data_IF_825367128892
#
_entry.id   IF_825367128892
#
_cell.length_a   1.000
_cell.length_b   1.000
_cell.length_c   1.000
_cell.angle_alpha   90.00
_cell.angle_beta   90.00
_cell.angle_gamma   90.00
#
_symmetry.space_group_name_H-M   'P 1'
#
loop_
_entity.id
_entity.type
_entity.pdbx_description
1 polymer ?
#
# COMPACT_ATOMS: atom_id res chain seq x y z
N UNK A 1 39.39 5.08 -2.94
CA UNK A 1 38.53 6.51 -2.87
C UNK A 1 36.85 6.90 -2.52
N UNK A 2 36.50 7.51 -2.01
CA UNK A 2 35.35 7.64 -1.61
C UNK A 2 34.72 8.04 -3.07
N UNK A 3 33.93 7.44 -3.63
CA UNK A 3 33.13 8.07 -4.95
C UNK A 3 33.01 9.12 -5.15
N UNK A 4 32.52 9.72 -3.69
CA UNK A 4 31.55 11.06 -3.68
C UNK A 4 32.30 11.91 -3.13
N UNK A 5 32.15 13.09 -3.67
CA UNK A 5 32.61 14.76 -2.90
C UNK A 5 32.35 15.02 -2.04
N UNK A 6 32.85 14.56 -0.63
CA UNK A 6 32.73 15.01 0.59
C UNK A 6 33.02 16.82 0.86
N UNK A 7 32.12 17.60 0.87
CA UNK A 7 32.58 18.89 1.55
C UNK A 7 31.80 19.57 2.77
N UNK A 8 32.54 19.86 3.85
CA UNK A 8 31.76 20.77 4.97
C UNK A 8 30.91 19.41 5.71
N UNK A 9 31.56 17.86 5.71
CA UNK A 9 30.94 16.79 6.12
C UNK A 9 29.45 16.18 5.41
N UNK A 10 29.10 16.92 4.60
CA UNK A 10 28.20 16.55 3.58
C UNK A 10 28.63 16.57 2.26
N UNK A 11 28.05 15.20 1.60
CA UNK A 11 28.13 14.87 0.75
C UNK A 11 27.21 15.17 -0.41
N UNK A 12 28.31 16.34 -1.63
CA UNK A 12 27.67 17.07 -2.48
C UNK A 12 27.22 17.06 -3.86
N UNK A 13 27.85 15.92 -4.14
CA UNK A 13 28.01 15.07 -5.82
C UNK A 13 27.93 14.04 -5.31
N UNK A 14 26.94 13.16 -5.57
CA UNK A 14 26.69 11.72 -5.28
C UNK A 14 26.37 10.93 -6.61
N UNK A 15 27.17 10.59 -6.79
CA UNK A 15 27.75 10.12 -8.45
C UNK A 15 26.32 9.05 -8.83
N UNK A 16 25.85 8.14 -7.64
CA UNK A 16 24.41 7.42 -7.72
C UNK A 16 23.56 7.76 -8.20
N UNK A 17 23.22 9.01 -6.98
CA UNK A 17 22.10 9.70 -7.37
C UNK A 17 22.24 10.40 -8.65
N UNK A 18 23.12 11.15 -9.35
CA UNK A 18 23.10 11.68 -10.75
C UNK A 18 22.93 10.53 -11.60
N UNK A 19 23.41 9.22 -11.87
CA UNK A 19 23.22 8.16 -12.54
C UNK A 19 21.17 7.67 -12.59
N UNK A 20 20.89 7.82 -12.14
CA UNK A 20 19.33 7.73 -11.73
C UNK A 20 18.59 9.07 -12.99
N UNK A 21 18.57 8.93 -13.71
CA UNK A 21 18.07 10.28 -14.68
C UNK A 21 17.18 9.43 -16.23
N UNK A 22 16.63 9.78 -17.12
CA UNK A 22 16.19 9.38 -18.09
C UNK A 22 16.92 9.10 -19.25
N UNK A 23 18.02 8.99 -19.33
CA UNK A 23 18.86 8.76 -20.28
C UNK A 23 19.40 7.06 -19.64
N UNK A 24 18.70 6.36 -19.41
CA UNK A 24 18.93 5.11 -18.45
C UNK A 24 20.14 4.18 -18.59
N UNK A 25 20.94 3.68 -18.13
CA UNK A 25 21.76 2.77 -18.18
C UNK A 25 21.81 2.26 -16.90
N UNK A 26 20.71 1.12 -16.73
CA UNK A 26 20.79 0.07 -15.53
C UNK A 26 21.90 -0.34 -15.25
N UNK A 27 22.77 -0.62 -16.49
CA UNK A 27 24.15 -1.51 -15.94
C UNK A 27 25.00 -0.45 -14.84
N UNK A 28 24.89 1.23 -15.24
CA UNK A 28 26.03 2.12 -14.59
C UNK A 28 25.43 1.71 -13.11
N UNK A 29 24.27 1.89 -12.98
CA UNK A 29 23.63 1.59 -11.83
C UNK A 29 23.89 0.60 -10.79
N UNK A 30 23.58 -0.61 -11.85
CA UNK A 30 24.32 -2.00 -11.07
C UNK A 30 25.62 -1.98 -10.39
N UNK A 31 26.33 -1.53 -11.68
CA UNK A 31 28.07 -1.42 -11.54
C UNK A 31 28.43 -0.49 -9.95
N UNK A 32 27.66 0.59 -10.16
CA UNK A 32 28.06 1.49 -9.09
C UNK A 32 27.27 0.69 -7.79
N UNK A 33 26.47 0.24 -7.50
CA UNK A 33 26.24 -0.93 -6.44
C UNK A 33 26.68 -1.99 -6.60
N UNK A 34 27.34 -2.68 -6.99
CA UNK A 34 28.20 -3.63 -6.92
C UNK A 34 29.86 -3.12 -5.95
N UNK A 35 29.71 -1.73 -6.77
CA UNK A 35 31.47 -1.19 -6.54
C UNK A 35 31.28 -0.83 -4.69
N UNK A 36 30.36 -1.05 -4.43
CA UNK A 36 29.97 -0.17 -3.25
C UNK A 36 29.70 1.30 -2.75
N UNK A 37 29.02 1.62 -4.16
CA UNK A 37 28.49 3.36 -3.86
C UNK A 37 27.59 3.65 -3.12
N UNK A 38 27.18 4.38 -1.93
CA UNK A 38 26.20 4.81 -0.83
C UNK A 38 24.61 4.46 -1.25
N UNK A 39 24.31 3.56 -1.28
CA UNK A 39 22.73 3.66 -1.43
C UNK A 39 21.93 4.68 -0.72
N UNK A 40 22.20 5.43 0.46
CA UNK A 40 21.60 5.81 0.93
C UNK A 40 22.40 7.13 1.07
N UNK A 41 22.86 7.54 -0.08
CA UNK A 41 23.41 9.08 -0.04
C UNK A 41 22.42 9.90 -0.46
N UNK A 42 22.26 11.20 -0.03
CA UNK A 42 21.19 12.62 0.42
C UNK A 42 21.84 13.58 -0.56
N UNK A 43 21.28 13.76 -1.49
CA UNK A 43 21.74 14.85 -2.72
C UNK A 43 20.41 16.35 -1.69
N UNK A 44 21.51 17.01 -1.17
CA UNK A 44 21.25 18.51 -0.95
C UNK A 44 20.62 19.50 -1.72
N UNK A 45 19.65 19.75 -1.99
CA UNK A 45 19.33 20.92 -3.07
C UNK A 45 18.76 22.04 -2.00
N UNK A 46 18.65 23.47 -2.56
CA UNK A 46 18.28 24.50 -2.29
C UNK A 46 16.86 24.52 -1.14
N UNK A 47 16.14 23.74 -1.27
CA UNK A 47 14.87 23.14 -0.57
C UNK A 47 14.56 22.09 -0.24
N UNK A 48 15.21 20.96 -0.61
CA UNK A 48 14.89 19.65 -0.03
C UNK A 48 16.40 19.15 0.01
N UNK A 49 16.48 17.89 0.63
CA UNK A 49 17.02 16.54 0.78
C UNK A 49 16.37 15.53 0.10
N UNK A 50 17.19 14.89 -1.06
CA UNK A 50 16.23 13.96 -1.45
C UNK A 50 17.56 12.37 -1.33
N UNK A 51 16.70 11.67 -1.10
CA UNK A 51 17.69 10.16 -1.39
C UNK A 51 17.56 9.37 -2.46
N UNK A 52 18.80 8.52 -2.42
CA UNK A 52 18.50 8.04 -4.07
C UNK A 52 17.22 7.03 -4.12
N UNK A 53 17.13 6.75 -3.05
CA UNK A 53 15.50 5.52 -2.97
C UNK A 53 14.31 6.50 -3.70
N UNK A 54 14.55 7.59 -3.08
CA UNK A 54 12.98 8.50 -3.67
C UNK A 54 13.03 8.88 -4.87
N UNK A 55 14.21 9.23 -5.66
CA UNK A 55 14.73 9.47 -6.96
C UNK A 55 14.43 8.69 -7.88
N UNK A 56 14.98 7.27 -7.39
CA UNK A 56 14.99 5.45 -8.05
C UNK A 56 13.11 5.64 -8.12
N UNK A 57 12.42 5.91 -7.16
CA UNK A 57 11.07 5.78 -7.02
C UNK A 57 10.05 6.73 -8.15
N UNK A 58 10.82 7.69 -7.98
CA UNK A 58 10.25 9.06 -8.79
C UNK A 58 10.36 8.08 -10.74
N UNK A 59 11.34 7.87 -10.96
CA UNK A 59 11.45 7.20 -12.05
C UNK A 59 11.50 6.13 -12.47
N UNK A 60 10.99 5.02 -11.42
CA UNK A 60 10.39 3.91 -11.51
C UNK A 60 8.78 4.07 -11.57
N UNK A 61 7.95 5.36 -11.64
CA UNK A 61 6.67 5.09 -11.75
C UNK A 61 6.34 6.03 -12.74
N UNK A 62 7.80 6.60 -13.92
CA UNK A 62 7.13 7.05 -14.70
C UNK A 62 7.80 6.17 -15.78
N UNK A 63 8.46 5.37 -15.73
CA UNK A 63 8.95 4.17 -16.76
C UNK A 63 7.84 2.85 -16.81
N UNK A 64 7.37 2.76 -15.44
CA UNK A 64 6.82 1.12 -14.90
C UNK A 64 8.01 0.59 -14.54
N UNK A 65 9.59 0.74 -14.71
CA UNK A 65 10.49 -0.09 -14.48
C UNK A 65 11.11 -0.40 -13.02
N UNK A 66 10.72 -1.81 -12.39
CA UNK A 66 10.52 -2.04 -10.98
C UNK A 66 12.23 -2.62 -10.67
N UNK A 67 13.06 -2.90 -11.52
CA UNK A 67 14.23 -3.38 -12.00
C UNK A 67 15.32 -2.77 -10.57
N UNK A 68 15.15 -0.67 -11.13
CA UNK A 68 15.74 -0.33 -10.16
C UNK A 68 15.67 -0.17 -8.69
N UNK A 69 14.32 -0.93 -8.34
CA UNK A 69 13.72 -0.50 -7.29
C UNK A 69 14.04 -2.03 -6.52
N UNK A 70 13.98 -2.97 -7.16
CA UNK A 70 14.85 -4.05 -6.76
C UNK A 70 16.15 -3.93 -6.49
N UNK A 71 16.81 -3.52 -6.86
CA UNK A 71 18.48 -3.40 -6.80
C UNK A 71 18.84 -2.71 -5.96
N UNK A 72 17.81 -1.23 -5.52
CA UNK A 72 18.11 -0.79 -4.21
C UNK A 72 17.65 -1.62 -3.15
N UNK A 73 16.37 -1.94 -3.14
CA UNK A 73 15.95 -3.16 -2.30
C UNK A 73 17.16 -4.07 -1.79
N UNK A 74 17.66 -4.88 -2.56
CA UNK A 74 18.56 -5.86 -2.52
C UNK A 74 20.09 -5.41 -1.65
N UNK A 75 20.52 -4.33 -1.79
CA UNK A 75 21.20 -3.24 -1.58
C UNK A 75 21.55 -2.59 0.16
N UNK A 76 19.87 -2.73 0.42
CA UNK A 76 19.55 -2.68 1.90
C UNK A 76 19.06 -1.08 2.01
N UNK A 77 19.12 -0.56 0.90
CA UNK A 77 18.67 0.82 1.16
C UNK A 77 17.76 1.01 2.68
N UNK A 78 17.94 2.86 2.53
CA UNK A 78 16.78 3.23 3.79
C UNK A 78 16.01 3.75 2.67
N UNK A 79 14.26 3.60 3.26
CA UNK A 79 13.13 3.78 2.22
C UNK A 79 12.99 5.77 2.33
N UNK A 80 13.91 6.09 3.19
CA UNK A 80 13.55 7.36 3.12
C UNK A 80 14.53 8.46 4.34
N UNK A 81 14.66 9.40 4.61
CA UNK A 81 15.85 9.88 4.82
C UNK A 81 15.96 10.85 6.64
N UNK A 82 15.08 11.01 6.58
CA UNK A 82 14.67 11.84 8.03
C UNK A 82 13.36 11.76 9.12
N UNK A 83 13.09 10.87 9.15
CA UNK A 83 12.43 10.21 10.53
C UNK A 83 11.90 9.18 11.41
N UNK A 84 11.61 9.14 12.05
CA UNK A 84 10.89 7.79 12.51
C UNK A 84 9.37 6.97 11.85
N UNK A 85 9.16 8.03 11.19
CA UNK A 85 7.96 8.63 10.61
C UNK A 85 7.72 8.46 9.12
N UNK A 86 7.46 7.74 8.31
CA UNK A 86 7.07 7.82 6.88
C UNK A 86 6.89 8.81 5.97
N UNK A 87 7.30 9.63 5.10
CA UNK A 87 6.49 10.63 4.86
C UNK A 87 5.39 11.09 4.33
N UNK A 88 4.07 11.29 4.07
CA UNK A 88 3.07 10.99 3.87
C UNK A 88 3.04 10.78 2.16
N UNK A 89 4.03 11.84 1.42
CA UNK A 89 3.98 11.96 -0.08
C UNK A 89 4.82 10.47 -0.75
N UNK A 90 5.37 9.75 0.08
CA UNK A 90 5.94 8.69 0.01
C UNK A 90 5.10 7.57 0.34
N UNK A 91 3.99 7.65 1.27
CA UNK A 91 3.02 6.63 0.90
C UNK A 91 2.22 6.10 0.43
N UNK A 92 1.60 8.16 0.07
CA UNK A 92 0.55 7.80 -1.08
C UNK A 92 0.87 7.32 -2.45
N UNK A 93 2.57 7.52 -3.13
CA UNK A 93 3.05 6.95 -4.27
C UNK A 93 3.35 5.61 -4.05
N UNK A 94 3.42 4.96 -2.82
CA UNK A 94 3.80 3.40 -2.91
C UNK A 94 2.21 2.77 -3.06
N UNK A 95 1.15 3.23 -2.44
CA UNK A 95 -0.11 3.20 -2.65
C UNK A 95 -0.38 2.61 -3.76
N UNK A 96 -0.47 4.13 -4.40
CA UNK A 96 -0.55 4.40 -6.20
C UNK A 96 -0.08 3.24 -7.35
N UNK A 97 1.00 2.52 -6.41
CA UNK A 97 1.96 2.02 -7.26
C UNK A 97 2.16 0.85 -7.34
N UNK A 98 1.20 -0.31 -7.39
CA UNK A 98 0.89 -1.28 -6.71
C UNK A 98 2.71 -2.59 -6.81
N UNK A 99 2.89 -2.39 -8.26
CA UNK A 99 4.12 -3.21 -8.66
C UNK A 99 5.22 -2.66 -7.42
N UNK A 100 5.61 -1.91 -7.34
CA UNK A 100 6.74 -1.24 -6.25
C UNK A 100 6.28 -1.63 -4.56
N UNK A 101 4.83 -1.56 -4.51
CA UNK A 101 4.22 -1.54 -2.83
C UNK A 101 4.39 -3.44 -2.97
N UNK A 102 4.08 -4.25 -3.76
CA UNK A 102 4.54 -5.44 -3.93
C UNK A 102 6.01 -6.00 -4.09
N UNK A 103 6.99 -5.19 -4.67
CA UNK A 103 8.47 -5.24 -3.76
C UNK A 103 8.33 -5.15 -2.19
N UNK A 104 8.20 -3.89 -2.19
CA UNK A 104 8.60 -3.79 -0.61
C UNK A 104 8.19 -4.48 0.37
N UNK A 105 6.55 -4.71 0.19
CA UNK A 105 6.10 -5.76 1.34
C UNK A 105 7.12 -7.69 0.72
N UNK A 106 7.56 -7.90 -0.24
CA UNK A 106 8.40 -8.92 -0.88
C UNK A 106 9.71 -9.17 -0.13
N UNK A 107 9.99 -7.79 0.06
CA UNK A 107 11.35 -7.18 1.01
C UNK A 107 10.81 -7.10 2.48
N UNK A 108 9.69 -7.67 2.92
CA UNK A 108 9.47 -6.99 4.60
C UNK A 108 9.69 -5.66 5.01
N UNK A 109 9.97 -4.63 4.11
CA UNK A 109 10.48 -3.35 4.16
C UNK A 109 9.12 -2.34 4.95
N UNK A 110 8.08 -2.49 5.00
CA UNK A 110 6.79 -2.18 5.21
C UNK A 110 5.92 -3.18 6.58
N UNK A 111 6.87 -3.72 7.05
CA UNK A 111 6.17 -4.45 8.35
C UNK A 111 5.15 -4.04 9.38
N UNK A 112 6.10 -3.00 9.77
CA UNK A 112 6.31 -2.07 11.05
C UNK A 112 4.74 -0.92 10.87
N UNK A 113 4.68 -0.38 9.68
CA UNK A 113 3.88 0.56 9.44
C UNK A 113 2.65 -0.12 8.24
N UNK A 114 2.61 -1.34 7.89
CA UNK A 114 1.46 -2.19 7.18
C UNK A 114 0.23 -1.31 7.45
N UNK A 115 -0.41 -1.06 9.03
CA UNK A 115 -1.77 -0.60 9.13
C UNK A 115 -1.86 0.76 8.25
N UNK A 116 -0.72 1.92 8.50
CA UNK A 116 -0.74 2.93 7.66
C UNK A 116 -0.49 2.84 6.56
N UNK A 117 -0.23 1.96 5.90
CA UNK A 117 -0.67 1.82 4.48
C UNK A 117 -1.45 1.23 3.51
N UNK A 118 -2.20 0.55 5.05
CA UNK A 118 -3.57 -0.09 4.24
C UNK A 118 -4.35 0.96 4.19
N UNK A 119 -5.03 1.59 5.79
CA UNK A 119 -5.81 2.45 5.99
C UNK A 119 -5.65 3.80 4.61
N UNK A 120 -4.26 4.14 4.09
CA UNK A 120 -4.57 4.72 3.65
C UNK A 120 -5.10 4.69 1.96
N UNK A 121 -4.35 2.90 1.45
CA UNK A 121 -5.34 2.46 0.87
C UNK A 121 -6.44 2.59 0.35
N UNK A 122 -7.42 2.21 2.05
CA UNK A 122 -8.41 2.18 1.53
C UNK A 122 -9.06 3.62 1.34
N UNK A 123 -8.75 4.66 1.97
CA UNK A 123 -9.20 6.22 1.44
C UNK A 123 -8.99 6.76 0.61
N UNK A 124 -7.90 6.08 -0.37
CA UNK A 124 -7.61 6.24 -1.56
C UNK A 124 -8.27 5.66 -2.41
N UNK A 125 -8.65 4.33 -2.17
CA UNK A 125 -9.89 3.56 -2.84
C UNK A 125 -8.81 2.37 -4.21
N UNK A 126 -7.37 2.30 -3.73
CA UNK A 126 -6.61 1.58 -4.13
C UNK A 126 -6.72 0.26 -4.14
N UNK A 127 -7.67 -0.20 -5.00
CA UNK A 127 -8.17 -2.04 -4.41
C UNK A 127 -7.17 -2.82 -4.64
N UNK A 128 -6.74 -2.94 -5.82
CA UNK A 128 -5.10 -3.80 -5.92
C UNK A 128 -4.30 -3.67 -4.75
N UNK A 129 -3.45 -2.33 -4.04
CA UNK A 129 -3.00 -2.60 -3.02
C UNK A 129 -3.76 -2.85 -1.83
N UNK A 130 -5.10 -2.94 -1.53
CA UNK A 130 -5.89 -2.81 -0.35
C UNK A 130 -5.28 -4.58 -0.67
N UNK A 131 -5.33 -4.90 -1.91
CA UNK A 131 -5.54 -7.05 -1.78
C UNK A 131 -4.27 -7.33 -1.79
N UNK A 132 -3.40 -6.81 -2.51
CA UNK A 132 -1.82 -6.87 -2.00
C UNK A 132 -1.62 -7.16 -0.36
N UNK A 133 -1.90 -5.80 0.55
CA UNK A 133 -1.73 -5.71 1.57
C UNK A 133 -2.27 -6.68 2.78
N UNK A 134 -3.44 -7.21 2.52
CA UNK A 134 -4.40 -8.26 3.54
C UNK A 134 -3.78 -9.43 2.59
N UNK A 135 -3.24 -9.45 1.28
CA UNK A 135 -2.64 -11.20 1.31
C UNK A 135 -1.81 -11.19 2.15
N UNK A 136 -1.17 -10.16 2.74
CA UNK A 136 0.21 -10.87 3.48
C UNK A 136 -0.54 -10.84 5.00
N UNK A 137 -1.54 -10.97 5.32
CA UNK A 137 -2.29 -11.25 6.54
C UNK A 137 -2.84 -10.11 7.60
N UNK A 138 -2.96 -9.19 7.57
CA UNK A 138 -2.90 -8.22 7.79
C UNK A 138 -3.76 -7.85 8.37
N UNK A 139 -4.39 -7.80 9.67
CA UNK A 139 -5.50 -8.33 10.25
C UNK A 139 -6.76 -7.15 9.67
N UNK A 140 -7.34 -7.25 8.86
CA UNK A 140 -8.32 -6.88 8.56
C UNK A 140 -9.29 -5.69 9.29
N UNK A 141 -9.51 -6.32 10.83
CA UNK A 141 -9.94 -5.53 11.50
C UNK A 141 -9.24 -4.63 12.76
N UNK A 142 -8.08 -4.21 12.19
CA UNK A 142 -7.47 -3.13 12.75
C UNK A 142 -7.65 -1.77 12.91
N UNK A 143 -7.19 -1.01 13.42
CA UNK A 143 -7.60 0.47 13.61
C UNK A 143 -6.39 1.44 13.62
N UNK A 144 -6.52 2.66 13.27
CA UNK A 144 -6.13 3.32 12.73
C UNK A 144 -6.72 4.77 13.30
N UNK A 145 -6.24 5.54 14.23
CA UNK A 145 -7.02 6.69 14.61
C UNK A 145 -8.50 6.49 15.34
N UNK A 146 -8.69 5.40 16.47
CA UNK A 146 -9.51 4.50 16.16
C UNK A 146 -10.79 4.23 15.12
N UNK A 147 -10.69 3.91 13.80
CA UNK A 147 -11.13 4.00 12.36
C UNK A 147 -10.51 2.76 12.21
N UNK A 148 -11.42 1.40 12.07
CA UNK A 148 -11.56 0.44 11.22
C UNK A 148 -11.35 0.60 9.45
N UNK A 149 -11.01 -0.18 9.37
CA UNK A 149 -10.30 0.09 7.54
C UNK A 149 -12.16 -0.13 7.14
N UNK A 150 -13.11 -1.06 8.03
CA UNK A 150 -14.45 -0.88 7.78
C UNK A 150 -15.25 0.40 7.65
N UNK A 151 -14.81 0.57 8.72
CA UNK A 151 -15.78 2.17 9.27
C UNK A 151 -15.12 3.39 7.89
N UNK A 152 -14.21 3.19 7.48
CA UNK A 152 -13.73 4.10 6.37
C UNK A 152 -14.33 3.70 5.07
N UNK A 153 -14.57 2.33 4.67
CA UNK A 153 -15.34 2.42 3.57
C UNK A 153 -16.67 2.56 3.53
N UNK A 154 -17.50 2.32 4.75
CA UNK A 154 -19.07 2.88 4.94
C UNK A 154 -19.23 4.32 4.81
N UNK A 155 -18.47 5.02 5.65
CA UNK A 155 -18.60 6.61 5.37
C UNK A 155 -17.93 7.24 4.15
N UNK A 156 -16.92 6.33 3.34
CA UNK A 156 -17.14 6.69 2.10
C UNK A 156 -18.03 6.45 0.84
N UNK A 157 -19.46 5.28 1.73
CA UNK A 157 -20.56 5.11 0.97
C UNK A 157 -19.86 3.84 -0.48
N UNK A 158 -18.45 3.39 -0.13
CA UNK A 158 -17.73 2.69 -0.76
C UNK A 158 -18.40 1.07 -1.12
N UNK A 159 -18.96 0.94 -1.37
CA UNK A 159 -19.41 -1.11 -1.92
C UNK A 159 -18.79 -1.78 -2.22
N UNK A 160 -17.91 -1.91 -2.83
CA UNK A 160 -17.30 -2.77 -3.87
C UNK A 160 -15.68 -2.59 -2.49
N UNK A 161 -15.46 -1.59 -1.57
CA UNK A 161 -14.30 -1.75 -0.48
C UNK A 161 -14.79 -2.42 0.58
N UNK A 162 -16.23 -2.23 0.65
CA UNK A 162 -16.77 -2.82 1.68
C UNK A 162 -17.17 -4.26 1.87
N UNK A 163 -17.42 -4.77 0.54
CA UNK A 163 -17.64 -6.07 -0.03
C UNK A 163 -15.86 -6.70 0.23
N UNK A 164 -14.76 -6.25 -0.67
CA UNK A 164 -13.56 -6.69 -0.59
C UNK A 164 -13.40 -7.04 1.45
N UNK A 165 -13.21 -6.30 2.01
CA UNK A 165 -13.27 -6.11 3.55
C UNK A 165 -13.69 -7.11 3.89
N UNK A 166 -15.15 -7.15 4.03
CA UNK A 166 -15.37 -8.97 4.56
C UNK A 166 -14.89 -9.67 4.12
N UNK A 167 -14.90 -9.65 2.73
CA UNK A 167 -14.31 -10.78 1.78
C UNK A 167 -13.12 -11.04 2.77
N UNK A 168 -11.87 -10.79 3.26
CA UNK A 168 -11.13 -11.07 3.95
C UNK A 168 -11.47 -11.25 5.38
N UNK A 169 -12.53 -10.95 5.64
CA UNK A 169 -12.89 -11.49 7.27
C UNK A 169 -13.16 -10.17 8.32
N UNK A 170 -13.44 -8.89 7.67
CA UNK A 170 -13.77 -7.38 8.17
C UNK A 170 -14.80 -7.76 9.55
N UNK A 171 -15.01 -7.49 10.75
CA UNK A 171 -15.84 -7.77 11.25
C UNK A 171 -16.74 -6.31 11.62
N UNK A 172 -18.20 -6.68 11.35
CA UNK A 172 -19.18 -5.79 11.61
C UNK A 172 -19.81 -4.85 12.81
N UNK A 173 -19.42 -5.48 13.63
CA UNK A 173 -19.64 -5.78 15.15
C UNK A 173 -18.56 -4.73 16.11
N UNK A 174 -17.39 -4.41 15.46
CA UNK A 174 -16.28 -3.70 16.06
C UNK A 174 -16.89 -2.45 15.63
N UNK A 175 -16.70 -1.10 16.88
CA UNK A 175 -16.97 0.14 17.17
C UNK A 175 -15.90 0.97 16.87
N UNK A 176 -15.99 2.23 15.76
CA UNK A 176 -15.10 2.90 16.14
C UNK A 176 -15.15 4.50 16.79
N UNK A 177 -13.90 4.90 17.36
CA UNK A 177 -14.03 5.98 18.05
C UNK A 177 -13.27 5.42 19.23
N UNK A 178 -13.34 6.59 20.29
CA UNK A 178 -12.32 6.97 21.51
C UNK A 178 -13.54 6.58 22.33
N UNK A 179 -12.89 6.00 23.51
CA UNK A 179 -13.70 5.68 25.18
C UNK A 179 -14.92 7.34 24.71
N UNK A 180 -16.26 6.39 25.23
CA UNK A 180 -17.47 7.67 25.66
C UNK A 180 -17.91 8.31 24.15
N UNK A 181 -17.26 8.32 22.60
CA UNK A 181 -18.08 8.78 21.69
C UNK A 181 -17.80 7.49 20.51
N UNK A 182 -17.69 5.57 21.08
CA UNK A 182 -17.39 4.95 20.19
C UNK A 182 -19.32 5.01 19.13
N UNK A 183 -18.65 4.72 17.65
CA UNK A 183 -19.55 4.80 16.96
C UNK A 183 -19.56 3.34 16.67
N UNK A 184 -21.25 2.64 16.07
CA UNK A 184 -21.96 1.73 15.16
C UNK A 184 -21.31 1.35 13.60
N UNK A 185 -20.96 0.60 13.40
CA UNK A 185 -20.46 0.48 11.90
C UNK A 185 -22.30 0.92 11.15
N UNK A 186 -23.53 0.80 11.69
CA UNK A 186 -24.62 1.43 11.76
C UNK A 186 -24.97 2.72 11.45
N UNK A 187 -24.49 3.26 12.73
CA UNK A 187 -24.12 4.77 12.79
C UNK A 187 -23.27 5.17 11.03
N UNK A 188 -22.08 4.57 10.81
CA UNK A 188 -21.74 5.38 10.05
C UNK A 188 -22.11 5.15 8.75
N UNK A 189 -23.06 4.40 8.73
CA UNK A 189 -23.74 4.17 7.36
C UNK A 189 -25.14 5.67 6.84
N UNK A 190 -25.24 6.56 7.75
CA UNK A 190 -26.25 7.51 7.64
C UNK A 190 -27.41 6.95 7.50
N UNK A 191 -27.77 5.77 7.80
CA UNK A 191 -29.24 4.88 7.57
C UNK A 191 -29.46 5.23 5.80
N UNK A 192 -28.51 4.72 4.77
CA UNK A 192 -28.33 4.61 3.76
C UNK A 192 -28.68 2.67 3.90
N UNK A 193 -30.16 3.02 3.00
CA UNK A 193 -30.20 1.73 3.16
C UNK A 193 -29.43 0.60 2.33
N UNK A 194 -29.43 1.04 1.17
CA UNK A 194 -27.83 0.51 0.66
C UNK A 194 -26.39 -0.35 0.91
N UNK A 195 -25.98 0.64 1.83
CA UNK A 195 -24.79 0.54 2.56
C UNK A 195 -25.17 -0.60 3.17
N UNK A 196 -26.24 -0.45 4.36
CA UNK A 196 -27.07 -1.39 5.22
C UNK A 196 -27.23 -3.02 4.74
N UNK A 197 -27.55 -2.39 3.56
CA UNK A 197 -27.71 -4.02 2.74
C UNK A 197 -26.84 -4.37 2.35
N UNK A 198 -25.42 -3.35 1.70
CA UNK A 198 -24.24 -4.48 1.16
C UNK A 198 -23.64 -4.83 2.84
N UNK A 199 -23.43 -4.50 3.92
CA UNK A 199 -22.99 -5.08 4.81
C UNK A 199 -23.97 -6.39 5.85
N UNK A 200 -25.27 -6.79 5.28
CA UNK A 200 -25.97 -7.75 6.27
C UNK A 200 -26.30 -8.70 4.62
N UNK A 201 -26.48 -8.06 3.58
CA UNK A 201 -26.17 -8.98 2.58
C UNK A 201 -25.01 -8.71 1.59
N UNK A 202 -23.96 -9.09 1.98
CA UNK A 202 -22.86 -8.80 0.39
C UNK A 202 -23.20 -9.48 -0.41
N UNK A 203 -23.82 -8.82 -0.89
CA UNK A 203 -24.22 -9.42 -2.48
C UNK A 203 -22.73 -9.54 -3.38
N UNK A 204 -22.06 -10.16 -3.49
CA UNK A 204 -20.66 -10.05 -4.17
C UNK A 204 -20.75 -10.10 -5.48
N UNK A 205 -21.10 -9.20 -5.58
CA UNK A 205 -20.84 -8.46 -7.25
C UNK A 205 -19.67 -7.76 -6.96
N UNK A 206 -18.48 -8.74 -6.62
CA UNK A 206 -17.12 -7.89 -6.21
C UNK A 206 -17.01 -8.04 -8.17
N UNK A 207 -16.35 -6.72 -8.42
CA UNK A 207 -16.39 -6.32 -9.98
C UNK A 207 -15.24 -6.99 -10.63
N UNK A 208 -15.45 -7.84 -11.58
CA UNK A 208 -14.84 -8.97 -12.45
C UNK A 208 -13.00 -8.66 -12.18
N UNK A 209 -12.68 -7.31 -12.13
CA UNK A 209 -11.52 -6.95 -12.31
C UNK A 209 -10.49 -7.02 -10.55
N UNK A 210 -11.51 -6.65 -9.50
CA UNK A 210 -11.09 -7.24 -8.03
C UNK A 210 -11.23 -8.09 -7.95
N UNK A 211 -12.22 -9.46 -8.40
CA UNK A 211 -12.40 -10.43 -8.16
C UNK A 211 -11.23 -11.03 -8.67
N UNK A 212 -11.02 -10.85 -9.97
CA UNK A 212 -9.69 -12.00 -10.40
C UNK A 212 -7.63 -11.43 -9.59
N UNK A 213 -8.00 -10.26 -9.03
CA UNK A 213 -6.93 -9.79 -7.95
C UNK A 213 -7.19 -10.60 -6.66
N UNK A 214 -7.94 -11.13 -6.52
CA UNK A 214 -8.20 -12.06 -5.03
C UNK A 214 -7.16 -13.28 -4.91
N UNK A 215 -6.83 -13.57 -3.95
CA UNK A 215 -6.02 -14.79 -3.64
C UNK A 215 -7.33 -16.43 -4.08
N UNK A 216 -6.42 -17.38 -4.69
CA UNK A 216 -7.24 -18.14 -4.93
C UNK A 216 -8.40 -18.76 -3.95
N UNK A 217 -8.00 -18.88 -2.43
CA UNK A 217 -8.92 -19.52 -1.43
C UNK A 217 -9.73 -18.67 -1.15
N UNK A 218 -9.69 -17.44 -1.24
CA UNK A 218 -11.20 -16.02 -1.38
C UNK A 218 -11.94 -16.37 -2.49
N UNK A 219 -11.13 -16.38 -3.69
CA UNK A 219 -11.84 -16.73 -4.81
C UNK A 219 -13.27 -17.95 -4.40
N UNK A 220 -12.64 -18.79 -4.54
CA UNK A 220 -13.22 -20.14 -3.87
C UNK A 220 -14.35 -20.13 -3.00
N UNK A 221 -14.09 -19.49 -1.66
CA UNK A 221 -14.79 -19.41 -1.15
C UNK A 221 -15.73 -18.51 -1.11
N UNK A 222 -15.85 -17.20 -1.93
CA UNK A 222 -17.19 -16.57 -2.50
C UNK A 222 -17.69 -17.40 -3.09
N UNK A 223 -16.78 -18.35 -4.50
CA UNK A 223 -17.79 -18.73 -5.32
C UNK A 223 -18.44 -20.02 -4.37
N UNK A 224 -18.17 -20.71 -3.40
CA UNK A 224 -19.13 -21.63 -2.86
C UNK A 224 -20.42 -21.13 -1.95
N UNK A 225 -20.04 -19.88 -1.74
CA UNK A 225 -21.21 -19.33 -0.95
C UNK A 225 -22.09 -18.61 -1.83
N UNK A 226 -21.76 -18.41 -2.85
CA UNK A 226 -22.66 -18.04 -4.25
C UNK A 226 -23.62 -19.21 -4.20
N UNK A 227 -22.79 -20.30 -4.37
CA UNK A 227 -23.55 -21.60 -4.52
C UNK A 227 -24.34 -21.94 -3.94
N UNK A 228 -23.86 -22.39 -3.06
CA UNK A 228 -24.77 -22.05 -1.97
C UNK A 228 -26.26 -20.96 -1.78
N UNK A 229 -26.24 -19.99 -1.57
CA UNK A 229 -27.25 -18.60 -1.72
C UNK A 229 -28.18 -18.90 -3.25
N UNK A 230 -27.39 -19.75 -4.13
CA UNK A 230 -28.35 -20.12 -5.44
C UNK A 230 -28.76 -21.01 -5.08
N UNK A 231 -28.43 -21.95 -4.35
CA UNK A 231 -29.44 -23.34 -4.07
C UNK A 231 -30.49 -22.96 -2.63
N UNK A 232 -30.22 -21.96 -2.18
CA UNK A 232 -31.19 -22.34 -0.77
C UNK A 232 -31.92 -20.62 -1.81
N UNK A 233 -31.97 -19.96 -2.64
CA UNK A 233 -33.51 -19.06 -3.24
C UNK A 233 -33.97 -19.70 -4.21
N UNK A 234 -33.26 -21.18 -4.99
CA UNK A 234 -34.01 -21.95 -5.80
C UNK A 234 -35.13 -22.57 -5.26
N UNK A 235 -34.52 -23.50 -3.85
CA UNK A 235 -35.63 -23.98 -2.82
C UNK A 235 -36.51 -23.39 -2.20
N UNK A 236 -36.88 -21.99 -2.31
CA UNK A 236 -38.25 -21.86 -1.90
C UNK A 236 -39.16 -20.90 -2.77
#
# INVERSE_FOLDING_TARGET
MPLDMVVDGKVHDHLLYHSINPNYKIDLIKFLIQSNADVNGVQTTYHTEESCFTKCLSFSYSTSNTEIVELFLKANCSLWVTSDVPPRHFLENIVKHPKVLHLLLKYKKLDEIQGRVIHLACQLQVYESVVLLLSTGVNPNMMMNDTTLLHTATKAKNKPLIQLLIAFGASKDIESGKPGKKQSLYSATEGDPDIIHCLNHPSFSVDRAIYKMLPQEIREAIFTWLVILKRYVENK
#
